data_IF_240882199765
#
_entry.id   IF_240882199765
#
_cell.length_a   1.000
_cell.length_b   1.000
_cell.length_c   1.000
_cell.angle_alpha   90.00
_cell.angle_beta   90.00
_cell.angle_gamma   90.00
#
_symmetry.space_group_name_H-M   'P 1'
#
loop_
_entity.id
_entity.type
_entity.pdbx_description
1 polymer ?
#
# COMPACT_ATOMS: atom_id res chain seq x y z
N UNK A 1 6.31 -34.00 7.42
CA UNK A 1 6.27 -34.91 8.80
C UNK A 1 5.99 -36.62 8.28
N UNK A 2 4.63 -36.68 8.07
CA UNK A 2 4.03 -37.72 7.23
C UNK A 2 4.96 -37.84 6.08
N UNK A 3 5.28 -39.29 6.29
CA UNK A 3 6.52 -40.41 5.15
C UNK A 3 7.74 -40.77 5.90
N UNK A 4 7.96 -40.19 6.97
CA UNK A 4 9.28 -40.73 7.59
C UNK A 4 9.09 -41.82 8.73
N UNK A 5 7.54 -42.37 8.37
CA UNK A 5 7.44 -43.73 9.13
C UNK A 5 7.98 -44.59 7.64
N UNK A 6 7.52 -44.39 6.76
CA UNK A 6 8.16 -45.91 5.80
C UNK A 6 9.79 -45.81 5.95
N UNK A 7 10.77 -44.54 5.96
CA UNK A 7 11.83 -44.67 6.49
C UNK A 7 12.54 -45.73 8.04
N UNK A 8 11.55 -45.56 8.66
CA UNK A 8 12.03 -46.65 9.71
C UNK A 8 12.08 -48.22 9.31
N UNK A 9 11.38 -48.68 8.16
CA UNK A 9 11.70 -49.99 7.71
C UNK A 9 13.07 -49.96 7.38
N UNK A 10 13.82 -49.40 6.89
CA UNK A 10 15.55 -49.39 6.37
C UNK A 10 16.17 -49.46 8.05
N UNK A 11 15.66 -49.39 9.02
CA UNK A 11 15.98 -49.84 10.48
C UNK A 11 17.20 -48.27 10.69
N UNK A 12 16.84 -47.19 10.26
CA UNK A 12 17.66 -46.44 10.36
C UNK A 12 16.73 -45.83 11.43
N UNK A 13 16.96 -44.76 12.50
CA UNK A 13 16.31 -43.95 13.30
C UNK A 13 15.37 -42.79 12.90
N UNK A 14 14.19 -43.07 12.74
CA UNK A 14 13.01 -41.53 12.09
C UNK A 14 13.44 -40.38 12.92
N UNK A 15 14.04 -40.40 13.62
CA UNK A 15 14.49 -38.54 14.41
C UNK A 15 15.33 -38.47 13.76
N UNK A 16 15.99 -38.82 13.36
CA UNK A 16 17.48 -38.66 12.59
C UNK A 16 17.74 -37.68 11.13
N UNK A 17 16.85 -38.96 10.51
CA UNK A 17 16.27 -38.67 9.45
C UNK A 17 15.07 -37.67 9.26
N UNK A 18 14.39 -36.94 10.31
CA UNK A 18 13.85 -35.97 10.09
C UNK A 18 14.69 -35.05 10.26
N UNK A 19 15.76 -34.58 11.12
CA UNK A 19 16.50 -33.61 11.48
C UNK A 19 17.59 -33.85 10.23
N UNK A 20 17.74 -34.51 10.02
CA UNK A 20 18.95 -34.61 8.50
C UNK A 20 17.89 -33.91 7.43
N UNK A 21 16.94 -34.34 6.99
CA UNK A 21 16.36 -33.63 5.77
C UNK A 21 15.73 -32.40 6.11
N UNK A 22 15.58 -31.93 7.73
CA UNK A 22 14.82 -30.89 7.46
C UNK A 22 16.06 -30.03 7.54
N UNK A 23 17.40 -30.35 8.32
CA UNK A 23 18.51 -29.23 7.81
C UNK A 23 19.03 -29.01 6.66
N UNK A 24 18.90 -30.58 5.82
CA UNK A 24 19.12 -30.06 4.43
C UNK A 24 18.20 -28.98 3.99
N UNK A 25 16.92 -28.92 3.83
CA UNK A 25 16.39 -28.01 3.55
C UNK A 25 16.32 -26.49 3.95
N UNK A 26 16.72 -26.62 5.23
CA UNK A 26 16.56 -25.62 6.08
C UNK A 26 17.63 -24.66 5.32
N UNK A 27 19.05 -25.07 4.94
CA UNK A 27 20.14 -24.91 4.12
C UNK A 27 19.96 -24.56 2.94
N UNK A 28 19.50 -25.26 1.73
CA UNK A 28 18.83 -24.52 0.74
C UNK A 28 18.63 -23.64 0.73
N UNK A 29 17.24 -23.43 1.35
CA UNK A 29 16.59 -21.98 1.72
C UNK A 29 17.18 -21.34 1.97
N UNK A 30 18.39 -21.19 3.34
CA UNK A 30 19.26 -20.01 3.52
C UNK A 30 20.07 -19.94 2.22
N UNK A 31 20.43 -20.47 1.47
CA UNK A 31 21.70 -20.45 0.99
C UNK A 31 21.00 -19.65 -0.45
N UNK A 32 19.25 -19.63 -0.58
CA UNK A 32 18.78 -19.09 -1.85
C UNK A 32 18.45 -17.52 -0.95
N UNK A 33 17.89 -17.78 0.16
CA UNK A 33 18.10 -16.25 0.85
C UNK A 33 19.35 -15.56 0.68
N UNK A 34 20.60 -16.05 0.48
CA UNK A 34 22.20 -14.74 0.48
C UNK A 34 22.41 -14.65 -0.95
N UNK A 35 21.34 -15.81 -2.14
CA UNK A 35 21.46 -15.17 -3.26
C UNK A 35 20.68 -14.00 -3.13
N UNK A 36 19.37 -14.09 -3.04
CA UNK A 36 18.87 -13.24 -3.20
C UNK A 36 18.99 -11.42 -2.82
N UNK A 37 19.18 -11.89 -1.46
CA UNK A 37 20.25 -10.22 -0.58
C UNK A 37 21.10 -10.14 -1.74
N UNK A 38 22.00 -10.52 -2.60
CA UNK A 38 23.07 -10.24 -3.09
C UNK A 38 22.40 -9.62 -4.19
N UNK A 39 21.21 -10.26 -5.06
CA UNK A 39 21.01 -10.05 -6.00
C UNK A 39 20.28 -8.28 -5.60
N UNK A 40 19.27 -8.27 -4.69
CA UNK A 40 18.88 -7.15 -4.32
C UNK A 40 19.63 -5.80 -4.18
N UNK A 41 21.06 -6.37 -3.67
CA UNK A 41 22.10 -5.23 -2.96
C UNK A 41 22.39 -4.50 -4.62
N UNK A 42 22.27 -5.88 -5.51
CA UNK A 42 22.86 -5.14 -7.07
C UNK A 42 22.11 -4.47 -8.02
N UNK A 43 20.76 -4.71 -7.56
CA UNK A 43 19.34 -4.03 -8.33
C UNK A 43 19.03 -3.06 -7.47
N UNK A 44 19.59 -2.75 -6.70
CA UNK A 44 19.30 -1.04 -5.26
C UNK A 44 18.73 -0.34 -6.92
N UNK A 45 17.73 0.16 -6.92
CA UNK A 45 17.97 1.76 -7.71
C UNK A 45 17.43 3.05 -6.41
N UNK A 46 18.44 4.24 -5.79
CA UNK A 46 17.79 4.74 -5.14
C UNK A 46 17.43 5.65 -5.52
N UNK A 47 15.95 6.15 -5.20
CA UNK A 47 15.26 6.70 -5.51
C UNK A 47 15.56 8.03 -4.85
N UNK A 48 16.43 9.19 -5.04
CA UNK A 48 16.16 10.36 -4.06
C UNK A 48 14.77 10.86 -4.55
N UNK A 49 14.19 10.82 -3.43
CA UNK A 49 13.25 11.91 -3.67
C UNK A 49 13.12 12.79 -3.47
N UNK A 50 13.70 14.01 -4.30
CA UNK A 50 14.07 15.20 -4.57
C UNK A 50 12.80 15.90 -4.04
N UNK A 51 12.85 17.01 -2.76
CA UNK A 51 12.09 17.98 -2.19
C UNK A 51 11.48 18.39 -3.24
N UNK A 52 10.27 17.95 -3.56
CA UNK A 52 9.74 18.35 -4.70
C UNK A 52 9.26 19.89 -4.45
N UNK A 53 10.38 21.18 -5.32
CA UNK A 53 10.21 22.18 -5.32
C UNK A 53 8.11 22.60 -5.56
N UNK A 54 8.01 23.32 -4.41
CA UNK A 54 6.87 24.31 -4.18
C UNK A 54 6.51 25.17 -5.51
N UNK A 55 5.65 24.51 -6.18
CA UNK A 55 5.19 25.50 -7.10
C UNK A 55 4.36 26.99 -6.83
N UNK A 56 5.72 27.36 -7.16
CA UNK A 56 5.65 29.00 -6.85
C UNK A 56 3.95 29.62 -7.27
N UNK A 57 2.75 29.78 -6.09
CA UNK A 57 1.59 30.03 -6.20
C UNK A 57 1.62 31.69 -6.57
N UNK A 58 0.63 31.79 -7.84
CA UNK A 58 0.72 32.49 -8.64
C UNK A 58 0.45 33.95 -7.28
N UNK A 59 1.69 34.81 -6.92
CA UNK A 59 1.04 36.29 -6.33
C UNK A 59 0.68 36.93 -7.47
N UNK A 60 -1.16 36.86 -7.03
CA UNK A 60 -1.80 37.95 -7.49
C UNK A 60 -1.22 39.41 -7.06
N UNK A 61 -0.01 40.40 -8.52
CA UNK A 61 -0.05 41.60 -8.26
C UNK A 61 -1.25 42.67 -8.04
N UNK A 62 -1.35 42.75 -6.91
CA UNK A 62 -2.24 43.62 -6.42
C UNK A 62 -1.72 44.99 -6.86
N UNK A 63 -1.69 45.27 -7.50
CA UNK A 63 -2.09 47.15 -8.21
C UNK A 63 -2.50 48.03 -7.48
N UNK A 64 -1.59 48.71 -6.08
CA UNK A 64 -2.19 49.61 -5.04
C UNK A 64 -1.70 51.11 -6.35
N UNK A 65 -2.07 51.33 -7.30
CA UNK A 65 -2.29 52.83 -8.15
C UNK A 65 -3.80 53.02 -7.74
N UNK A 66 -3.60 54.15 -7.39
CA UNK A 66 -4.93 54.91 -7.01
C UNK A 66 -5.77 55.29 -8.88
N UNK A 67 -6.98 55.46 -8.47
CA UNK A 67 -7.52 56.29 -9.40
C UNK A 67 -8.85 55.21 -10.39
N UNK A 68 -9.64 54.48 -9.47
CA UNK A 68 -10.41 54.05 -10.49
C UNK A 68 -10.76 53.71 -11.54
N UNK A 69 -10.97 52.84 -11.96
CA UNK A 69 -12.02 52.05 -13.34
C UNK A 69 -12.05 50.77 -12.44
N UNK A 70 -13.52 50.65 -12.06
CA UNK A 70 -14.02 48.95 -12.10
C UNK A 70 -13.99 48.41 -13.19
N UNK A 71 -13.60 46.99 -13.28
CA UNK A 71 -13.75 46.24 -14.76
C UNK A 71 -15.48 45.62 -14.74
N UNK A 72 -16.25 46.76 -15.27
CA UNK A 72 -17.79 46.52 -15.70
C UNK A 72 -18.38 44.64 -15.77
N UNK A 73 -19.36 45.13 -14.06
CA UNK A 73 -20.36 43.98 -14.91
C UNK A 73 -20.92 44.11 -15.63
N UNK A 74 -20.56 43.69 -17.10
CA UNK A 74 -21.33 43.83 -18.35
C UNK A 74 -22.49 42.13 -18.17
N UNK A 75 -23.16 42.33 -17.37
CA UNK A 75 -24.46 43.10 -17.46
C UNK A 75 -25.15 42.03 -19.16
N UNK A 76 -26.12 40.91 -18.81
CA UNK A 76 -26.16 40.38 -19.63
C UNK A 76 -27.71 41.16 -20.04
N UNK A 77 -27.79 40.67 -21.48
CA UNK A 77 -28.85 41.15 -22.83
C UNK A 77 -29.19 40.14 -23.88
N UNK A 78 -29.87 39.41 -23.70
CA UNK A 78 -30.00 38.56 -24.76
C UNK A 78 -29.95 38.78 -26.74
N UNK A 79 -29.86 37.65 -27.11
CA UNK A 79 -30.95 37.34 -28.39
C UNK A 79 -30.28 37.57 -29.71
N UNK A 80 -30.89 36.55 -30.67
CA UNK A 80 -30.23 36.37 -32.19
C UNK A 80 -29.22 36.54 -32.96
N UNK A 81 -28.46 35.02 -33.04
CA UNK A 81 -28.37 34.45 -34.50
C UNK A 81 -27.28 34.08 -34.26
N UNK A 82 -27.38 32.95 -34.69
CA UNK A 82 -26.12 31.45 -35.46
C UNK A 82 -25.32 30.98 -34.47
N UNK A 83 -26.71 29.95 -33.82
CA UNK A 83 -25.30 27.74 -34.05
C UNK A 83 -24.56 27.95 -32.96
N UNK A 84 -24.27 26.99 -32.24
CA UNK A 84 -23.43 26.50 -31.44
C UNK A 84 -23.20 25.11 -32.39
N UNK A 85 -22.46 24.72 -33.01
CA UNK A 85 -21.81 23.36 -33.63
C UNK A 85 -21.44 23.09 -32.37
N UNK A 86 -21.54 21.49 -32.38
CA UNK A 86 -20.68 20.60 -31.76
C UNK A 86 -21.22 19.80 -30.72
N UNK A 87 -21.77 18.73 -30.89
CA UNK A 87 -21.92 17.83 -29.71
C UNK A 87 -21.10 17.40 -29.02
N UNK A 88 -20.50 17.76 -27.50
CA UNK A 88 -19.72 17.41 -26.05
C UNK A 88 -20.53 16.18 -26.18
N UNK A 89 -20.05 15.19 -26.16
CA UNK A 89 -20.57 13.43 -25.77
C UNK A 89 -20.71 13.54 -24.37
N UNK A 90 -21.96 13.46 -23.66
CA UNK A 90 -21.68 12.87 -22.35
C UNK A 90 -21.31 11.50 -22.47
N UNK A 91 -20.09 11.80 -22.14
CA UNK A 91 -18.99 10.84 -21.46
C UNK A 91 -19.85 10.33 -20.41
N UNK A 92 -19.84 8.81 -19.70
CA UNK A 92 -20.64 7.97 -18.87
C UNK A 92 -19.87 8.33 -16.82
N UNK A 93 -20.85 8.90 -16.89
CA UNK A 93 -20.54 8.79 -15.32
C UNK A 93 -20.73 7.45 -14.52
N UNK A 94 -20.50 6.57 -15.20
CA UNK A 94 -20.01 5.21 -14.57
C UNK A 94 -18.74 5.70 -14.68
N UNK A 95 -17.43 5.82 -15.24
CA UNK A 95 -16.23 6.09 -15.12
C UNK A 95 -16.08 7.19 -13.97
N UNK A 96 -16.38 8.44 -13.99
CA UNK A 96 -16.23 9.18 -12.67
C UNK A 96 -16.71 8.09 -11.31
N UNK A 97 -17.81 7.48 -11.80
CA UNK A 97 -17.96 6.88 -10.22
C UNK A 97 -17.38 5.41 -9.84
N UNK A 98 -16.39 5.03 -11.21
CA UNK A 98 -15.70 3.77 -10.84
C UNK A 98 -14.77 4.63 -10.14
N UNK A 99 -13.75 5.57 -10.50
CA UNK A 99 -12.67 6.14 -10.18
C UNK A 99 -12.91 6.92 -8.89
N UNK A 100 -14.23 7.49 -7.71
CA UNK A 100 -14.63 7.79 -7.03
C UNK A 100 -14.85 6.41 -6.34
N UNK A 101 -15.40 5.81 -6.38
CA UNK A 101 -15.74 4.15 -5.59
C UNK A 101 -13.97 3.42 -5.34
N UNK A 102 -13.24 3.51 -6.45
CA UNK A 102 -11.93 2.59 -6.01
C UNK A 102 -11.08 3.67 -5.28
N UNK A 103 -11.18 5.27 -5.21
CA UNK A 103 -10.67 6.41 -4.45
C UNK A 103 -11.56 5.99 -3.01
N UNK A 104 -12.62 5.65 -2.60
CA UNK A 104 -13.12 5.17 -1.67
C UNK A 104 -12.64 4.06 -1.12
N UNK A 105 -12.66 2.99 -1.66
CA UNK A 105 -12.01 1.66 -0.76
C UNK A 105 -10.55 1.72 -0.42
N UNK A 106 -9.56 2.68 -1.02
CA UNK A 106 -8.13 3.08 -1.04
C UNK A 106 -7.99 3.49 0.26
N UNK A 107 -9.28 4.20 1.11
CA UNK A 107 -8.94 4.95 2.37
C UNK A 107 -8.77 4.27 3.47
N UNK A 108 -9.83 3.45 3.52
CA UNK A 108 -9.89 1.75 4.74
C UNK A 108 -9.19 1.04 5.25
N UNK A 109 -7.43 1.08 4.68
CA UNK A 109 -6.39 0.47 5.13
C UNK A 109 -6.06 0.86 6.42
N UNK A 110 -6.84 0.38 7.40
CA UNK A 110 -6.36 0.51 9.06
C UNK A 110 -4.50 0.78 9.04
N UNK A 111 -4.52 1.51 9.90
CA UNK A 111 -3.12 1.51 9.98
C UNK A 111 -2.17 0.51 11.12
N UNK A 112 -1.85 0.28 10.62
CA UNK A 112 -0.93 -0.93 11.28
C UNK A 112 -0.38 -0.82 12.37
N UNK A 113 -1.21 -1.41 13.27
CA UNK A 113 -1.01 -1.81 15.14
C UNK A 113 0.92 -1.47 15.05
N UNK A 114 1.74 -0.95 15.62
CA UNK A 114 2.80 -1.30 16.13
C UNK A 114 3.12 -2.70 17.47
N UNK A 115 3.78 -3.12 17.20
CA UNK A 115 3.33 -4.32 18.16
C UNK A 115 5.08 -4.35 18.82
N UNK A 116 5.59 -3.28 19.88
CA UNK A 116 6.89 -2.70 20.45
C UNK A 116 7.57 -4.29 21.38
N UNK A 117 6.53 -5.44 21.58
CA UNK A 117 7.32 -6.14 22.17
C UNK A 117 6.48 -7.58 21.76
N UNK A 118 7.13 -8.85 21.47
CA UNK A 118 6.94 -10.18 21.52
C UNK A 118 6.03 -10.50 23.02
N UNK A 119 4.81 -10.70 22.28
CA UNK A 119 3.49 -11.18 22.94
C UNK A 119 4.11 -12.89 23.97
N UNK A 120 4.57 -13.27 24.56
CA UNK A 120 4.48 -14.72 25.00
C UNK A 120 2.61 -15.54 24.93
N UNK A 121 3.22 -16.52 24.55
CA UNK A 121 2.35 -17.52 24.46
C UNK A 121 0.96 -17.90 25.42
N UNK A 122 1.46 -17.42 26.68
CA UNK A 122 0.53 -17.56 28.09
C UNK A 122 0.25 -15.87 28.25
N UNK A 123 0.55 -14.38 27.65
CA UNK A 123 0.23 -13.41 28.32
C UNK A 123 -1.26 -13.14 27.78
N UNK A 124 -1.37 -11.70 28.25
CA UNK A 124 -2.81 -11.47 28.07
C UNK A 124 -3.15 -10.68 26.52
N UNK A 125 -3.94 -11.23 25.52
CA UNK A 125 -4.17 -11.17 23.85
C UNK A 125 -3.76 -9.38 24.03
N UNK A 126 -3.34 -9.13 22.76
CA UNK A 126 -3.02 -7.58 22.71
C UNK A 126 -4.44 -7.27 21.93
N UNK A 127 -5.43 -8.12 21.53
CA UNK A 127 -6.60 -7.67 21.16
C UNK A 127 -7.45 -7.48 22.39
N UNK A 128 -7.38 -7.27 23.55
CA UNK A 128 -8.51 -6.70 24.74
C UNK A 128 -9.12 -7.62 24.53
N UNK A 129 -9.33 -9.01 24.07
CA UNK A 129 -10.22 -9.91 24.17
C UNK A 129 -10.00 -10.55 26.22
N UNK A 130 -9.18 -10.26 26.92
CA UNK A 130 -8.97 -10.75 28.37
C UNK A 130 -8.35 -12.37 28.63
N UNK A 131 -8.35 -12.91 27.29
CA UNK A 131 -7.71 -14.11 26.76
C UNK A 131 -6.11 -13.92 27.12
N UNK A 132 -5.84 -15.47 27.60
CA UNK A 132 -4.46 -15.56 27.10
C UNK A 132 -3.78 -15.92 25.75
N UNK A 133 -2.88 -15.49 24.81
CA UNK A 133 -2.62 -15.00 23.55
C UNK A 133 -3.15 -16.65 22.88
N UNK A 134 -2.83 -17.70 23.58
CA UNK A 134 -2.54 -19.19 22.57
C UNK A 134 -4.02 -19.46 22.49
N UNK A 135 -4.79 -18.97 23.32
CA UNK A 135 -6.66 -18.74 23.43
C UNK A 135 -7.06 -17.64 22.57
N UNK A 136 -6.51 -16.97 21.92
CA UNK A 136 -7.40 -15.90 20.83
C UNK A 136 -6.62 -15.28 19.72
N UNK A 137 -5.10 -14.99 19.71
CA UNK A 137 -4.81 -14.48 18.31
C UNK A 137 -3.54 -15.48 17.92
N UNK A 138 -3.31 -16.65 18.90
CA UNK A 138 -1.92 -17.13 18.48
C UNK A 138 -2.63 -18.54 18.18
N UNK A 139 -4.04 -19.05 17.29
CA UNK A 139 -4.39 -20.19 17.29
C UNK A 139 -3.67 -20.23 15.60
#
# INVERSE_FOLDING_TARGET
REGIGLRALAQKDPLVEYKSEGYRMYTEMMEAVQADFVRYLFHLEIVRREAQPEDPRPVQLVYSGGDGIAPARSFGGGSTTGVPAGAGGRMNDSSARAYQSAQAAARTVTAPRRVDQKVGRNDPCPCGSGKKFKRCCGA
#
